data_IF_532573599957
#
_entry.id   IF_532573599957
#
_cell.length_a   1.000
_cell.length_b   1.000
_cell.length_c   1.000
_cell.angle_alpha   90.00
_cell.angle_beta   90.00
_cell.angle_gamma   90.00
#
_symmetry.space_group_name_H-M   'P 1'
#
loop_
_entity.id
_entity.type
_entity.pdbx_description
1 polymer ?
#
# COMPACT_ATOMS: atom_id res chain seq x y z
N UNK A 1 12.66 -2.28 -13.65
CA UNK A 1 12.69 -2.25 -12.84
C UNK A 1 12.53 -2.91 -11.86
N UNK A 2 12.36 -2.94 -10.77
CA UNK A 2 11.43 -4.37 -10.22
C UNK A 2 10.99 -3.44 -8.56
N UNK A 3 9.97 -3.57 -8.66
CA UNK A 3 8.87 -2.77 -7.51
C UNK A 3 9.22 -3.79 -5.82
N UNK A 4 9.25 -2.92 -4.77
CA UNK A 4 9.18 -3.71 -3.69
C UNK A 4 8.71 -2.79 -2.89
N UNK A 5 7.04 -3.63 -2.14
CA UNK A 5 6.64 -3.25 -1.53
C UNK A 5 7.25 -3.26 0.21
N UNK A 6 7.34 -2.12 1.31
CA UNK A 6 8.13 -2.33 2.26
C UNK A 6 6.67 -1.52 3.43
N UNK A 7 6.91 -2.47 4.15
CA UNK A 7 5.39 -2.66 5.06
C UNK A 7 6.02 -2.51 6.36
N UNK A 8 5.45 -1.44 7.54
CA UNK A 8 6.03 -1.25 9.01
C UNK A 8 4.91 -1.55 9.54
N UNK A 9 4.57 -2.41 10.45
CA UNK A 9 4.21 -2.46 11.87
C UNK A 9 4.75 -2.49 13.29
N UNK A 10 3.73 -1.50 13.87
CA UNK A 10 3.96 -1.19 15.21
C UNK A 10 3.26 -2.11 16.21
N UNK A 11 4.16 -3.14 16.93
CA UNK A 11 3.49 -4.13 17.98
C UNK A 11 3.11 -3.14 19.14
N UNK A 12 1.72 -3.84 20.03
CA UNK A 12 1.77 -3.10 21.49
C UNK A 12 2.91 -2.80 22.71
N UNK A 13 3.96 -3.37 22.28
CA UNK A 13 5.29 -3.36 23.10
C UNK A 13 6.08 -1.98 22.35
N UNK A 14 5.80 -1.29 21.07
CA UNK A 14 6.65 -0.08 20.50
C UNK A 14 7.77 -0.63 19.38
N UNK A 15 7.83 -2.07 19.02
CA UNK A 15 8.51 -2.93 18.12
C UNK A 15 8.15 -2.80 16.96
N UNK A 16 9.04 -2.38 15.96
CA UNK A 16 8.85 -2.31 14.39
C UNK A 16 9.23 -3.52 14.05
N UNK A 17 8.56 -4.25 13.06
CA UNK A 17 8.57 -5.30 12.46
C UNK A 17 8.12 -4.85 10.72
N UNK A 18 9.06 -5.30 9.84
CA UNK A 18 9.23 -4.70 8.48
C UNK A 18 9.30 -6.19 7.90
N UNK A 19 7.84 -5.38 6.67
CA UNK A 19 7.89 -7.05 5.62
C UNK A 19 8.09 -6.23 4.37
N UNK A 20 8.66 -6.85 3.89
CA UNK A 20 9.00 -6.78 2.19
C UNK A 20 8.67 -7.50 0.94
N UNK A 21 7.69 -7.46 0.17
CA UNK A 21 6.95 -7.84 -0.66
C UNK A 21 7.80 -7.05 -2.28
N UNK A 22 8.04 -8.23 -2.66
CA UNK A 22 8.35 -7.85 -4.62
C UNK A 22 7.15 -7.63 -4.90
N UNK A 23 7.00 -6.88 -6.60
CA UNK A 23 5.80 -6.74 -7.39
C UNK A 23 5.99 -8.31 -8.02
N UNK A 24 5.13 -8.49 -9.03
CA UNK A 24 4.82 -9.20 -9.69
C UNK A 24 5.12 -8.43 -10.88
N UNK A 25 5.36 -8.56 -12.79
CA UNK A 25 5.85 -7.87 -14.04
C UNK A 25 4.48 -6.93 -14.33
N UNK A 26 3.07 -7.90 -14.09
CA UNK A 26 1.99 -6.97 -13.70
C UNK A 26 1.72 -6.38 -12.84
N UNK A 27 2.00 -5.86 -11.57
CA UNK A 27 1.87 -5.61 -10.56
C UNK A 27 1.94 -4.19 -9.94
N UNK A 28 1.68 -3.68 -9.71
CA UNK A 28 1.62 -2.18 -9.11
C UNK A 28 1.08 -1.85 -7.66
N UNK A 29 1.60 -1.14 -6.87
CA UNK A 29 1.57 -0.89 -5.53
C UNK A 29 1.19 0.62 -5.70
N UNK A 30 -0.15 0.85 -5.29
CA UNK A 30 -0.75 2.42 -4.74
C UNK A 30 -1.10 2.43 -3.20
N UNK A 31 -0.41 3.55 -2.20
CA UNK A 31 -1.14 3.44 -1.43
C UNK A 31 -1.98 4.90 -1.19
N UNK A 32 -2.86 4.81 -0.59
CA UNK A 32 -4.01 5.82 -0.51
C UNK A 32 -4.57 6.18 1.25
N UNK A 33 -4.71 7.13 1.49
CA UNK A 33 -5.08 7.34 2.84
C UNK A 33 -7.16 7.07 2.34
N UNK A 34 -7.53 6.25 3.46
CA UNK A 34 -9.19 6.01 3.40
C UNK A 34 -9.27 5.26 5.11
N UNK A 35 -10.65 5.53 5.16
CA UNK A 35 -11.08 4.95 6.65
C UNK A 35 -11.83 3.26 6.16
N UNK A 36 -12.35 3.38 4.68
CA UNK A 36 -12.77 1.93 4.26
C UNK A 36 -12.12 1.66 2.79
N UNK A 37 -11.94 0.26 2.71
CA UNK A 37 -11.74 -0.34 0.82
C UNK A 37 -12.34 0.24 0.16
N UNK A 38 -13.73 0.47 0.34
CA UNK A 38 -14.53 0.92 -0.81
C UNK A 38 -14.25 2.92 -1.26
N UNK A 39 -13.83 3.19 0.15
CA UNK A 39 -13.21 4.76 -0.19
C UNK A 39 -11.75 4.68 -0.65
N UNK A 40 -10.93 3.99 -0.47
CA UNK A 40 -9.35 3.63 -0.96
C UNK A 40 -9.62 3.38 -2.14
N UNK A 41 -10.61 2.34 -3.04
CA UNK A 41 -10.91 2.50 -4.35
C UNK A 41 -11.21 3.60 -5.01
N UNK A 42 -12.29 4.30 -4.40
CA UNK A 42 -13.03 5.68 -5.01
C UNK A 42 -12.00 6.72 -5.28
N UNK A 43 -11.23 6.97 -4.30
CA UNK A 43 -9.48 7.94 -4.33
C UNK A 43 -8.88 7.60 -5.44
N UNK A 44 -8.43 5.86 -5.20
CA UNK A 44 -7.62 5.81 -6.03
C UNK A 44 -7.93 5.70 -8.12
N UNK A 45 -9.45 5.59 -8.00
CA UNK A 45 -10.38 6.28 -9.02
C UNK A 45 -10.04 7.51 -9.56
N UNK A 46 -11.06 8.52 -8.74
CA UNK A 46 -11.04 9.51 -8.91
C UNK A 46 -9.35 10.29 -9.04
N UNK A 47 -8.14 9.96 -9.00
CA UNK A 47 -6.84 10.37 -8.99
C UNK A 47 -6.31 9.46 -10.70
N UNK A 48 -6.92 8.46 -11.05
CA UNK A 48 -6.99 7.94 -12.69
C UNK A 48 -7.48 8.82 -13.21
N UNK A 49 -8.63 9.49 -13.01
CA UNK A 49 -9.04 10.18 -14.00
C UNK A 49 -9.11 11.61 -14.52
N UNK A 50 -7.82 12.34 -13.58
CA UNK A 50 -7.73 13.67 -14.06
C UNK A 50 -5.85 13.78 -14.88
#
# INVERSE_FOLDING_TARGET
MTQYLITTFTDSTGRKHNHVTQSRDNQTFTVVEAESKEEALKKYEEADNE
#
